data_IF_350567646531
#
_entry.id   IF_350567646531
#
_cell.length_a   1.000
_cell.length_b   1.000
_cell.length_c   1.000
_cell.angle_alpha   90.00
_cell.angle_beta   90.00
_cell.angle_gamma   90.00
#
_symmetry.space_group_name_H-M   'P 1'
#
loop_
_entity.id
_entity.type
_entity.pdbx_description
1 polymer ?
#
# COMPACT_ATOMS: atom_id res chain seq x y z
N UNK A 1 -16.79 -11.95 -6.16
CA UNK A 1 -15.18 -12.20 -5.00
C UNK A 1 -15.49 -10.92 -4.52
N UNK A 2 -15.49 -11.32 -3.50
CA UNK A 2 -14.96 -10.18 -1.94
C UNK A 2 -13.20 -9.09 -2.20
N UNK A 3 -13.45 -8.22 -2.25
CA UNK A 3 -12.14 -7.62 -2.58
C UNK A 3 -11.73 -7.07 -1.59
N UNK A 4 -10.31 -6.68 -0.68
CA UNK A 4 -10.10 -6.60 0.37
C UNK A 4 -9.67 -5.09 0.45
N UNK A 5 -9.95 -4.19 1.39
CA UNK A 5 -9.96 -3.16 1.16
C UNK A 5 -9.00 -2.27 2.34
N UNK A 6 -7.96 -2.09 2.19
CA UNK A 6 -6.88 -1.30 3.20
C UNK A 6 -6.79 0.17 3.12
N UNK A 7 -8.16 0.46 2.42
CA UNK A 7 -8.13 2.32 2.55
C UNK A 7 -7.74 2.84 3.81
N UNK A 8 -6.74 3.95 3.91
CA UNK A 8 -7.13 4.31 5.81
C UNK A 8 -6.06 3.84 6.13
N UNK A 9 -5.94 2.50 5.63
CA UNK A 9 -4.86 1.97 6.29
C UNK A 9 -3.50 2.12 6.88
N UNK A 10 -2.95 2.16 8.05
CA UNK A 10 -1.80 2.84 8.31
C UNK A 10 -0.64 1.23 8.89
N UNK A 11 0.01 1.23 7.59
CA UNK A 11 1.18 0.01 7.97
C UNK A 11 2.26 0.27 8.18
N UNK A 12 2.44 1.16 8.76
CA UNK A 12 4.21 2.00 9.18
C UNK A 12 5.25 0.62 9.61
N UNK A 13 6.16 0.32 8.83
CA UNK A 13 7.22 -0.57 9.50
C UNK A 13 7.13 -2.19 9.58
N UNK A 14 5.84 -2.69 8.64
CA UNK A 14 5.34 -3.96 8.48
C UNK A 14 5.98 -4.79 7.55
N UNK A 15 5.83 -5.79 7.62
CA UNK A 15 5.76 -7.32 6.72
C UNK A 15 4.85 -7.93 5.89
N UNK A 16 5.06 -7.37 4.96
CA UNK A 16 4.04 -8.40 3.63
C UNK A 16 4.92 -9.61 3.45
N UNK A 17 4.15 -10.58 3.79
CA UNK A 17 5.08 -12.00 3.34
C UNK A 17 5.15 -12.65 2.64
N UNK A 18 5.97 -13.04 1.94
CA UNK A 18 6.29 -13.25 0.06
C UNK A 18 4.56 -14.24 -0.31
N UNK A 19 3.58 -15.12 0.01
CA UNK A 19 2.74 -15.52 -0.46
C UNK A 19 1.72 -14.61 -0.51
N UNK A 20 1.59 -13.42 0.06
CA UNK A 20 0.48 -12.49 0.38
C UNK A 20 0.13 -12.03 -0.91
N UNK A 21 -1.07 -11.84 -1.42
CA UNK A 21 -1.96 -12.02 -2.56
C UNK A 21 -2.52 -10.41 -2.51
N UNK A 22 -2.36 -9.49 -3.23
CA UNK A 22 -2.51 -7.93 -3.38
C UNK A 22 -3.38 -7.89 -4.64
N UNK A 23 -3.56 -8.99 -5.41
CA UNK A 23 -4.47 -8.64 -6.77
C UNK A 23 -5.73 -8.01 -6.22
N UNK A 24 -6.30 -6.95 -6.55
CA UNK A 24 -7.64 -6.44 -6.58
C UNK A 24 -7.43 -5.56 -5.28
N UNK A 25 -6.82 -5.23 -4.44
CA UNK A 25 -7.26 -4.50 -3.38
C UNK A 25 -6.70 -3.03 -3.64
N UNK A 26 -8.20 -2.45 -2.62
CA UNK A 26 -7.65 -1.36 -2.74
C UNK A 26 -7.10 -0.84 -1.54
N UNK A 27 -6.17 0.36 -1.72
CA UNK A 27 -5.62 1.27 -0.85
C UNK A 27 -5.54 2.42 -0.88
N UNK A 28 -6.39 3.48 -1.18
CA UNK A 28 -6.39 4.41 -1.07
C UNK A 28 -6.25 5.60 0.39
N UNK A 29 -5.38 6.37 -0.21
CA UNK A 29 -4.52 6.92 1.54
C UNK A 29 -3.71 6.15 2.36
N UNK A 30 -3.76 4.59 2.03
CA UNK A 30 -2.87 3.80 2.62
C UNK A 30 -1.22 4.49 2.86
N UNK A 31 -1.08 4.28 4.23
CA UNK A 31 0.68 4.06 4.22
C UNK A 31 1.14 3.18 4.31
N UNK A 32 2.40 3.02 3.78
CA UNK A 32 3.21 2.02 3.58
C UNK A 32 4.68 2.12 4.06
N UNK A 33 5.12 3.50 4.62
CA UNK A 33 6.20 4.04 5.46
C UNK A 33 7.04 2.95 5.57
N UNK A 34 7.95 2.46 5.25
CA UNK A 34 9.40 1.63 5.44
C UNK A 34 8.45 0.27 5.87
N UNK A 35 7.66 0.15 4.39
CA UNK A 35 7.04 -1.43 5.16
C UNK A 35 7.94 -2.34 3.38
N UNK A 36 7.95 -3.70 4.35
CA UNK A 36 8.76 -4.46 3.20
C UNK A 36 7.92 -5.04 2.41
N UNK A 37 8.43 -4.67 0.94
CA UNK A 37 7.42 -5.25 0.03
C UNK A 37 8.44 -5.85 -0.89
N UNK A 38 8.17 -7.19 -1.42
CA UNK A 38 8.91 -7.69 -2.90
C UNK A 38 8.56 -6.19 -4.24
N UNK A 39 9.45 -6.32 -4.96
CA UNK A 39 9.14 -5.05 -6.00
C UNK A 39 7.91 -5.71 -7.12
N UNK A 40 7.87 -6.82 -7.56
CA UNK A 40 6.65 -6.78 -8.23
C UNK A 40 5.70 -6.30 -7.63
N UNK A 41 4.80 -6.46 -6.25
CA UNK A 41 4.02 -5.86 -5.11
C UNK A 41 3.66 -4.72 -5.25
N UNK A 42 5.40 -4.08 -4.68
CA UNK A 42 5.47 -2.35 -5.01
C UNK A 42 4.87 -1.97 -6.61
N UNK A 43 5.57 -2.36 -7.04
CA UNK A 43 5.12 -2.16 -8.59
C UNK A 43 3.72 -1.98 -9.00
N UNK A 44 3.04 -3.11 -8.86
CA UNK A 44 1.10 -3.23 -8.83
C UNK A 44 0.55 -2.46 -7.55
N UNK A 45 0.88 -2.23 -6.80
CA UNK A 45 0.32 -1.01 -6.06
C UNK A 45 0.44 0.49 -6.14
N UNK A 46 2.32 0.94 -6.98
CA UNK A 46 2.11 2.13 -7.59
C UNK A 46 1.14 2.60 -8.40
N UNK A 47 0.42 1.37 -9.55
CA UNK A 47 -0.10 1.70 -10.49
C UNK A 47 -1.73 2.22 -10.12
N UNK A 48 -2.15 1.51 -8.75
CA UNK A 48 -3.27 2.21 -8.06
C UNK A 48 -3.12 2.76 -6.84
N UNK A 49 -2.17 3.01 -6.95
CA UNK A 49 -2.07 3.99 -5.87
C UNK A 49 -2.51 5.33 -6.05
N UNK A 50 -2.89 6.01 -5.16
CA UNK A 50 -3.77 7.05 -4.67
C UNK A 50 -4.42 7.48 -3.31
N UNK A 51 -4.38 8.97 -3.18
CA UNK A 51 -4.29 10.27 -2.12
C UNK A 51 -3.51 10.01 -0.99
N UNK A 52 -3.92 10.18 0.54
CA UNK A 52 -2.99 10.90 1.09
C UNK A 52 -3.94 10.00 2.54
N UNK A 53 -3.11 9.73 3.34
CA UNK A 53 -3.38 8.83 4.95
C UNK A 53 -3.81 10.09 5.69
N UNK A 54 -5.22 10.31 6.10
CA UNK A 54 -5.37 11.39 7.13
C UNK A 54 -5.20 11.56 8.18
N UNK A 55 -4.59 10.21 8.72
CA UNK A 55 -3.75 10.11 10.34
C UNK A 55 -2.50 10.69 10.46
N UNK A 56 -1.53 10.19 9.31
CA UNK A 56 -0.26 10.47 8.98
C UNK A 56 0.18 11.63 8.21
N UNK A 57 -0.95 12.25 7.72
CA UNK A 57 -0.91 13.09 6.17
C UNK A 57 0.51 12.58 5.07
N UNK A 58 0.69 11.08 5.10
CA UNK A 58 1.52 10.48 3.81
C UNK A 58 1.00 10.30 2.41
N UNK A 59 1.42 10.66 1.68
CA UNK A 59 0.95 10.22 0.73
C UNK A 59 0.91 8.90 0.42
N UNK A 60 -0.37 8.51 -0.71
CA UNK A 60 -0.01 6.76 -0.48
C UNK A 60 1.18 6.51 -1.59
N UNK A 61 1.37 6.80 -2.59
CA UNK A 61 2.74 7.18 -3.95
C UNK A 61 3.83 7.12 -3.12
N UNK A 62 4.00 7.92 -2.21
CA UNK A 62 4.93 8.66 -1.45
C UNK A 62 5.73 7.48 -0.68
N UNK A 63 4.78 7.15 0.06
CA UNK A 63 4.96 5.88 1.12
C UNK A 63 5.05 4.93 0.79
N UNK A 64 4.89 4.53 -0.43
CA UNK A 64 5.43 3.28 -1.22
C UNK A 64 6.69 3.62 -2.57
N UNK A 65 7.15 4.88 -2.37
CA UNK A 65 8.51 5.35 -2.45
C UNK A 65 8.11 4.68 -4.66
N UNK A 66 7.29 4.87 -4.69
CA UNK A 66 6.93 4.95 -6.92
C UNK A 66 7.44 5.93 -7.16
N UNK A 67 8.13 5.50 -8.78
CA UNK A 67 9.24 6.27 -9.75
C UNK A 67 8.43 7.27 -9.97
#
# INVERSE_FOLDING_TARGET
>A
MRRTTLDGAVLVESYISSTTKLDGVSIVGADFTDVLLRKDQQRYLCSIASGTNEVTGVDTAESLMCP
#
